data_IF_174492987099
#
_entry.id   IF_174492987099
#
_cell.length_a   1.000
_cell.length_b   1.000
_cell.length_c   1.000
_cell.angle_alpha   90.00
_cell.angle_beta   90.00
_cell.angle_gamma   90.00
#
_symmetry.space_group_name_H-M   'P 1'
#
loop_
_entity.id
_entity.type
_entity.pdbx_description
1 polymer ?
#
# COMPACT_ATOMS: atom_id res chain seq x y z
N UNK A 1 -97.48 -13.86 42.93
CA UNK A 1 -96.81 -14.12 41.14
C UNK A 1 -95.82 -13.07 40.87
N UNK A 2 -94.48 -13.87 41.45
CA UNK A 2 -93.08 -13.27 41.31
C UNK A 2 -92.69 -13.10 40.12
N UNK A 3 -92.21 -12.07 39.01
CA UNK A 3 -92.20 -12.56 37.69
C UNK A 3 -89.93 -12.41 37.52
N UNK A 4 -89.84 -13.49 36.99
CA UNK A 4 -88.26 -13.92 37.15
C UNK A 4 -87.53 -13.07 36.26
N UNK A 5 -86.62 -12.33 35.71
CA UNK A 5 -86.22 -11.66 34.82
C UNK A 5 -85.02 -12.69 35.09
N UNK A 6 -84.76 -13.13 33.68
CA UNK A 6 -83.43 -13.52 33.26
C UNK A 6 -82.44 -12.64 32.50
N UNK A 7 -81.43 -12.04 33.05
CA UNK A 7 -80.57 -11.57 32.48
C UNK A 7 -78.98 -12.58 31.43
N UNK A 8 -79.49 -12.29 30.72
CA UNK A 8 -79.09 -13.16 29.53
C UNK A 8 -77.43 -12.14 29.74
N UNK A 9 -75.89 -12.51 30.68
CA UNK A 9 -74.61 -11.58 30.02
C UNK A 9 -74.21 -12.22 29.18
N UNK A 10 -74.01 -11.67 27.84
CA UNK A 10 -73.00 -12.22 26.91
C UNK A 10 -71.32 -11.72 27.49
N UNK A 11 -70.71 -12.76 27.40
CA UNK A 11 -69.40 -12.83 27.48
C UNK A 11 -69.08 -12.85 25.83
N UNK A 12 -68.10 -11.39 26.11
CA UNK A 12 -67.56 -10.96 24.64
C UNK A 12 -65.87 -11.57 25.03
N UNK A 13 -65.59 -13.03 24.55
CA UNK A 13 -64.29 -12.77 24.50
C UNK A 13 -63.01 -11.88 23.55
N UNK A 14 -62.54 -10.98 24.15
CA UNK A 14 -61.46 -10.49 22.90
C UNK A 14 -60.29 -11.15 23.19
N UNK A 15 -60.41 -11.53 21.67
CA UNK A 15 -58.94 -12.19 21.07
C UNK A 15 -57.94 -11.09 21.07
N UNK A 16 -56.26 -11.66 21.85
CA UNK A 16 -55.57 -10.66 22.05
C UNK A 16 -55.26 -10.34 20.36
N UNK A 17 -55.00 -8.63 20.32
CA UNK A 17 -54.05 -8.21 19.49
C UNK A 17 -52.78 -8.56 20.00
N UNK A 18 -52.39 -9.78 18.88
CA UNK A 18 -50.52 -9.57 19.00
C UNK A 18 -50.17 -8.66 17.92
N UNK A 19 -49.28 -7.21 18.97
CA UNK A 19 -48.87 -6.75 18.34
C UNK A 19 -47.70 -7.36 17.42
N UNK A 20 -47.52 -7.58 16.37
CA UNK A 20 -46.29 -8.12 16.26
C UNK A 20 -45.08 -6.52 16.07
N UNK A 21 -43.72 -7.13 17.19
CA UNK A 21 -42.96 -5.79 17.11
C UNK A 21 -42.10 -5.64 15.62
N UNK A 22 -42.29 -4.47 15.26
CA UNK A 22 -41.00 -4.18 13.98
C UNK A 22 -39.84 -4.53 14.35
N UNK A 23 -39.54 -5.65 13.29
CA UNK A 23 -38.63 -6.10 13.00
C UNK A 23 -37.17 -5.16 13.01
N UNK A 24 -35.96 -6.04 14.64
CA UNK A 24 -34.84 -5.03 14.27
C UNK A 24 -34.21 -4.38 13.56
N UNK A 25 -33.73 -3.23 13.03
CA UNK A 25 -33.58 -3.19 11.51
C UNK A 25 -31.82 -3.82 12.06
N UNK A 26 -31.14 -4.06 11.01
CA UNK A 26 -30.34 -5.08 10.83
C UNK A 26 -29.55 -4.04 11.20
N UNK A 27 -28.58 -4.19 12.22
CA UNK A 27 -27.69 -3.12 12.29
C UNK A 27 -26.58 -3.07 11.05
N UNK A 28 -26.98 -1.85 10.58
CA UNK A 28 -25.91 -1.59 9.51
C UNK A 28 -24.40 -1.56 9.92
N UNK A 29 -23.63 -3.03 9.08
CA UNK A 29 -22.37 -3.55 9.56
C UNK A 29 -21.34 -1.60 9.31
N UNK A 30 -21.18 -1.49 10.31
CA UNK A 30 -19.94 -0.10 10.33
C UNK A 30 -18.78 -0.50 9.62
N UNK A 31 -19.12 0.76 8.61
CA UNK A 31 -18.05 0.45 7.71
C UNK A 31 -16.59 -0.10 8.58
N UNK A 32 -15.92 -1.16 7.49
CA UNK A 32 -14.23 -1.28 8.38
C UNK A 32 -13.51 -0.45 8.21
N UNK A 33 -13.30 0.32 10.00
CA UNK A 33 -12.28 1.36 9.82
C UNK A 33 -10.95 0.91 9.50
N UNK A 34 -10.64 1.66 8.54
CA UNK A 34 -9.40 1.15 7.73
C UNK A 34 -8.25 1.97 8.62
N UNK A 35 -7.60 1.12 9.41
CA UNK A 35 -6.36 1.70 10.15
C UNK A 35 -5.39 3.11 8.95
N UNK A 36 -5.22 4.04 9.37
CA UNK A 36 -3.92 4.79 9.05
C UNK A 36 -3.15 4.25 8.72
N UNK A 37 -2.40 3.34 8.76
CA UNK A 37 -1.40 2.24 7.92
C UNK A 37 -2.67 1.13 6.88
N UNK A 38 -3.48 0.76 7.27
CA UNK A 38 -4.14 -0.08 6.30
C UNK A 38 -3.46 -1.62 6.79
N UNK A 39 -2.97 -1.91 8.07
CA UNK A 39 -2.54 -2.92 8.42
C UNK A 39 -3.41 -4.08 7.54
N UNK A 40 -4.66 -4.11 7.78
CA UNK A 40 -5.47 -5.09 7.34
C UNK A 40 -5.22 -5.54 5.70
N UNK A 41 -5.12 -4.62 5.07
CA UNK A 41 -4.87 -4.70 3.68
C UNK A 41 -4.35 -6.18 2.59
N UNK A 42 -3.24 -6.37 3.79
CA UNK A 42 -2.77 -7.91 3.58
C UNK A 42 -2.32 -9.11 4.14
N UNK A 43 -3.20 -8.77 5.52
CA UNK A 43 -3.49 -9.47 6.76
C UNK A 43 -3.84 -11.06 6.00
N UNK A 44 -4.72 -11.01 5.22
CA UNK A 44 -4.92 -12.76 5.03
C UNK A 44 -4.39 -12.75 4.14
N UNK A 45 -3.68 -12.08 3.33
CA UNK A 45 -2.51 -12.88 1.97
C UNK A 45 -1.46 -13.42 1.99
N UNK A 46 -0.97 -12.59 3.77
CA UNK A 46 0.11 -13.38 4.36
C UNK A 46 -0.54 -14.03 4.85
N UNK A 47 -1.26 -14.37 5.89
CA UNK A 47 -1.61 -15.53 6.41
C UNK A 47 -2.19 -17.01 5.21
N UNK A 48 -2.23 -16.56 4.28
CA UNK A 48 -1.89 -17.82 2.97
C UNK A 48 -0.93 -18.51 2.58
N UNK A 49 0.34 -17.50 3.06
CA UNK A 49 2.06 -17.81 2.56
C UNK A 49 2.15 -19.05 3.11
N UNK A 50 2.37 -19.74 2.42
CA UNK A 50 3.14 -21.62 2.34
C UNK A 50 4.49 -21.65 2.71
N UNK A 51 4.97 -20.37 2.21
CA UNK A 51 6.68 -20.23 2.24
C UNK A 51 7.19 -19.50 2.24
N UNK A 52 8.16 -19.08 2.63
CA UNK A 52 8.56 -17.53 2.91
C UNK A 52 9.23 -17.14 1.40
N UNK A 53 8.47 -15.99 0.96
CA UNK A 53 9.20 -15.49 -0.53
C UNK A 53 10.59 -15.39 -0.27
N UNK A 54 10.96 -15.11 -2.14
CA UNK A 54 12.17 -14.88 -2.21
C UNK A 54 12.81 -13.43 -2.09
N UNK A 55 11.44 -12.32 -2.70
CA UNK A 55 11.69 -10.96 -2.12
C UNK A 55 10.22 -10.29 -1.96
N UNK A 56 10.31 -9.84 -0.99
CA UNK A 56 8.85 -8.77 -0.97
C UNK A 56 9.22 -7.42 -1.30
N UNK A 57 8.63 -7.20 -2.48
CA UNK A 57 8.32 -5.67 -3.19
C UNK A 57 7.47 -4.87 -1.72
N UNK A 58 7.74 -3.86 -1.51
CA UNK A 58 7.96 -3.17 -0.58
C UNK A 58 7.25 -1.35 -0.87
N UNK A 59 6.53 -0.65 -0.92
CA UNK A 59 5.72 0.18 -1.30
C UNK A 59 4.66 0.87 -1.74
N UNK A 60 4.46 1.93 -2.35
CA UNK A 60 3.07 2.56 -2.89
C UNK A 60 2.01 2.20 -3.92
N UNK A 61 1.82 2.77 -4.56
CA UNK A 61 0.56 2.79 -6.13
C UNK A 61 1.60 2.00 -7.08
N UNK A 62 2.98 2.18 -6.96
CA UNK A 62 3.95 2.07 -8.19
C UNK A 62 3.85 0.70 -7.83
N UNK A 63 4.23 0.00 -6.69
CA UNK A 63 4.58 -1.45 -6.34
C UNK A 63 3.05 -2.06 -6.23
N UNK A 64 2.11 -1.62 -5.68
CA UNK A 64 0.89 -1.99 -5.83
C UNK A 64 0.00 -2.07 -7.28
N UNK A 65 0.82 -1.60 -8.73
CA UNK A 65 0.51 -1.37 -9.63
C UNK A 65 1.06 -2.51 -10.38
N UNK A 66 2.35 -2.68 -10.16
CA UNK A 66 2.98 -3.27 -10.70
C UNK A 66 2.61 -5.17 -10.64
N UNK A 67 2.36 -5.40 -9.23
CA UNK A 67 1.40 -7.05 -8.80
C UNK A 67 0.78 -7.02 -9.71
N UNK A 68 -0.43 -6.34 -9.77
CA UNK A 68 -1.45 -6.35 -10.33
C UNK A 68 -1.58 -6.59 -12.31
N UNK A 69 -0.46 -6.03 -12.69
CA UNK A 69 -0.11 -5.80 -13.98
C UNK A 69 0.24 -7.00 -14.54
N UNK A 70 1.12 -7.05 -13.71
CA UNK A 70 2.00 -8.74 -14.07
C UNK A 70 2.33 -9.38 -12.82
N UNK A 71 0.93 -10.62 -12.39
CA UNK A 71 0.86 -11.18 -11.49
C UNK A 71 2.06 -11.68 -11.54
N UNK A 72 2.07 -13.08 -12.86
CA UNK A 72 3.46 -13.69 -13.41
C UNK A 72 4.70 -13.40 -13.02
N UNK A 73 5.30 -12.53 -12.90
CA UNK A 73 6.29 -12.21 -12.60
C UNK A 73 6.71 -11.96 -11.30
N UNK A 74 5.68 -11.73 -10.33
CA UNK A 74 6.02 -12.42 -8.64
C UNK A 74 5.97 -13.84 -8.19
N UNK A 75 4.60 -14.09 -9.04
CA UNK A 75 4.13 -15.49 -8.57
C UNK A 75 5.77 -17.06 -9.61
N UNK A 76 5.91 -16.56 -10.41
CA UNK A 76 7.37 -16.92 -11.37
C UNK A 76 8.73 -17.19 -10.24
N UNK A 77 8.53 -16.43 -9.65
CA UNK A 77 9.66 -15.62 -9.07
C UNK A 77 9.91 -16.06 -7.36
N UNK A 78 8.73 -16.32 -6.68
CA UNK A 78 8.62 -16.59 -5.31
C UNK A 78 8.42 -15.41 -5.12
N UNK A 79 8.05 -14.03 -5.23
CA UNK A 79 8.00 -12.67 -4.87
C UNK A 79 6.71 -12.15 -4.25
N UNK A 80 6.26 -11.32 -3.29
CA UNK A 80 5.17 -10.96 -3.39
C UNK A 80 5.42 -9.20 -3.68
N UNK A 81 4.19 -8.61 -3.68
CA UNK A 81 3.83 -7.30 -3.85
C UNK A 81 2.86 -6.86 -2.69
N UNK A 82 3.69 -6.03 -1.41
CA UNK A 82 3.38 -5.57 -0.87
C UNK A 82 3.15 -3.70 -1.02
N UNK A 83 2.78 -3.43 -1.85
CA UNK A 83 2.64 -1.75 -2.25
C UNK A 83 0.72 -1.51 -1.96
N UNK A 84 0.34 0.23 -1.23
CA UNK A 84 -0.32 0.39 -0.83
C UNK A 84 -0.77 1.47 -1.71
N UNK A 85 -1.35 2.04 -2.43
CA UNK A 85 -1.52 3.27 -3.13
C UNK A 85 -1.62 4.66 -1.96
N UNK A 86 -1.06 5.11 -2.50
CA UNK A 86 -0.68 7.15 -1.82
C UNK A 86 0.16 6.47 -0.57
N UNK A 87 0.25 5.40 0.13
CA UNK A 87 1.02 5.36 1.20
C UNK A 87 2.67 6.19 1.29
N UNK A 88 2.73 7.14 2.51
CA UNK A 88 4.11 7.79 2.59
C UNK A 88 5.27 6.98 2.78
N UNK A 89 5.69 7.11 3.68
CA UNK A 89 7.21 6.14 4.51
C UNK A 89 6.47 5.71 5.49
N UNK A 90 6.28 6.69 6.43
CA UNK A 90 5.85 7.18 7.68
C UNK A 90 4.28 5.60 7.59
N UNK A 91 3.74 5.25 7.03
CA UNK A 91 2.83 4.54 6.70
C UNK A 91 3.34 2.95 6.60
N UNK A 92 4.24 2.96 5.75
CA UNK A 92 5.13 2.09 5.40
C UNK A 92 5.91 1.78 6.77
N UNK A 93 6.42 2.62 7.21
CA UNK A 93 7.68 2.16 8.53
C UNK A 93 6.02 0.93 9.52
N UNK A 94 5.42 1.83 9.79
CA UNK A 94 4.11 0.88 11.16
C UNK A 94 3.95 -0.48 10.44
N UNK A 95 3.58 -0.64 8.99
CA UNK A 95 3.20 -1.91 8.83
C UNK A 95 4.44 -2.86 7.81
N UNK A 96 5.65 -2.43 8.54
CA UNK A 96 7.27 -2.84 8.12
C UNK A 96 6.77 -4.54 8.63
N UNK A 97 6.58 -4.61 9.92
CA UNK A 97 6.68 -5.63 10.46
C UNK A 97 5.35 -6.72 10.46
N UNK A 98 4.35 -6.56 9.98
CA UNK A 98 3.41 -7.31 9.44
C UNK A 98 3.89 -7.72 7.92
N UNK A 99 3.80 -7.00 7.03
CA UNK A 99 3.75 -7.10 5.61
C UNK A 99 5.49 -7.16 4.82
N UNK A 100 6.39 -7.24 5.66
CA UNK A 100 8.00 -7.62 5.40
C UNK A 100 8.34 -8.74 6.24
N UNK A 101 8.79 -8.57 7.73
CA UNK A 101 9.75 -9.27 8.67
C UNK A 101 8.89 -10.43 9.30
N UNK A 102 7.54 -10.44 9.06
CA UNK A 102 6.78 -11.92 9.33
C UNK A 102 7.00 -13.02 8.70
N UNK A 103 7.35 -12.17 7.12
CA UNK A 103 7.12 -13.16 5.76
C UNK A 103 8.17 -13.59 5.39
N UNK A 104 9.32 -13.15 6.43
CA UNK A 104 11.09 -13.85 6.37
C UNK A 104 11.63 -13.77 5.17
N UNK A 105 11.10 -13.10 3.95
CA UNK A 105 11.77 -13.00 2.91
C UNK A 105 13.63 -13.13 2.80
N UNK A 106 13.95 -13.47 1.50
CA UNK A 106 15.80 -13.19 1.62
C UNK A 106 15.97 -11.96 1.08
N UNK A 107 14.89 -11.15 0.69
CA UNK A 107 15.07 -9.29 0.24
C UNK A 107 13.47 -8.46 0.43
N UNK A 108 14.23 -7.39 0.97
CA UNK A 108 12.99 -6.56 0.97
C UNK A 108 13.63 -5.10 -0.33
N UNK A 109 12.43 -5.24 -1.13
CA UNK A 109 12.58 -4.06 -2.23
C UNK A 109 12.12 -3.30 -2.54
N UNK A 110 12.39 -1.94 -1.47
CA UNK A 110 11.70 -0.66 -1.53
C UNK A 110 11.63 0.65 -2.33
N UNK A 111 10.36 0.54 -2.88
CA UNK A 111 10.63 1.80 -3.87
C UNK A 111 9.40 3.03 -3.13
N UNK A 112 9.95 3.86 -2.63
CA UNK A 112 8.91 5.21 -1.48
C UNK A 112 9.75 5.96 -1.85
N UNK A 113 8.64 7.45 -1.39
CA UNK A 113 9.27 8.76 -1.39
C UNK A 113 8.10 9.94 -1.99
N UNK A 114 7.45 9.40 -3.12
CA UNK A 114 6.80 10.07 -4.13
C UNK A 114 5.89 10.82 -3.43
N UNK A 115 4.89 9.91 -2.52
CA UNK A 115 4.07 10.19 -1.59
C UNK A 115 4.33 11.12 -0.28
N UNK A 116 5.79 11.28 -0.01
CA UNK A 116 5.87 12.11 0.44
C UNK A 116 5.88 13.30 0.22
N UNK A 117 6.86 13.62 -0.63
CA UNK A 117 6.65 15.00 -1.84
C UNK A 117 6.10 15.29 -2.30
N UNK A 118 4.50 14.54 -2.16
CA UNK A 118 3.27 14.57 -2.67
C UNK A 118 2.32 15.12 -1.42
N UNK A 119 3.57 14.74 -0.02
CA UNK A 119 2.37 15.41 1.27
C UNK A 119 0.82 15.35 1.40
N UNK A 120 0.86 13.76 0.83
CA UNK A 120 -0.41 12.88 0.93
C UNK A 120 -0.65 12.77 2.24
N UNK A 121 0.15 12.65 3.50
CA UNK A 121 -0.19 13.05 4.88
C UNK A 121 0.31 13.79 5.61
N UNK A 122 -0.01 15.10 4.59
CA UNK A 122 0.99 16.46 5.61
C UNK A 122 2.76 16.30 5.14
N UNK A 123 2.70 17.75 5.18
CA UNK A 123 4.57 17.66 5.06
C UNK A 123 5.12 17.24 5.69
N UNK A 124 6.36 16.86 5.10
CA UNK A 124 7.70 16.15 6.19
C UNK A 124 9.03 16.64 5.07
N UNK A 125 9.49 17.03 5.88
CA UNK A 125 10.98 17.48 5.39
C UNK A 125 12.24 16.03 4.97
N UNK A 126 12.52 16.52 4.22
CA UNK A 126 13.07 15.47 3.36
C UNK A 126 14.25 14.25 4.23
N UNK A 127 15.12 14.76 5.15
CA UNK A 127 15.65 14.34 5.92
C UNK A 127 14.87 13.31 6.81
N UNK A 128 13.21 13.78 7.28
CA UNK A 128 12.58 12.95 7.81
C UNK A 128 12.29 11.64 6.84
N UNK A 129 11.77 11.94 5.88
CA UNK A 129 11.36 10.98 4.62
C UNK A 129 12.90 9.32 4.80
N UNK A 130 14.08 10.15 4.51
CA UNK A 130 15.03 9.29 4.52
C UNK A 130 15.74 9.02 6.04
N UNK A 131 14.94 9.11 7.54
CA UNK A 131 15.18 8.57 8.38
C UNK A 131 14.43 7.22 8.74
N UNK A 132 12.86 7.53 7.76
CA UNK A 132 11.91 6.61 7.82
C UNK A 132 12.56 5.20 6.88
N UNK A 133 13.09 5.58 5.64
CA UNK A 133 14.05 4.27 4.73
C UNK A 133 15.39 4.35 5.59
N UNK A 134 15.93 4.73 6.22
CA UNK A 134 16.97 4.34 7.07
C UNK A 134 16.00 3.40 8.18
N UNK A 135 15.56 3.68 9.06
CA UNK A 135 14.57 2.69 9.83
C UNK A 135 14.07 1.38 9.24
N UNK A 136 13.34 1.11 8.19
CA UNK A 136 13.28 0.14 7.70
C UNK A 136 14.18 -0.84 7.08
N UNK A 137 15.11 -0.12 6.40
CA UNK A 137 16.84 -1.04 5.96
C UNK A 137 17.29 -1.29 7.14
N UNK A 138 17.43 -0.83 8.76
CA UNK A 138 18.20 -1.57 9.85
C UNK A 138 16.89 -2.34 10.44
N UNK A 139 15.81 -2.11 10.49
CA UNK A 139 14.72 -3.13 10.83
C UNK A 139 15.06 -4.41 10.47
N UNK A 140 15.21 -4.21 8.72
CA UNK A 140 14.82 -5.61 8.05
C UNK A 140 16.37 -6.16 8.02
N UNK A 141 17.51 -5.60 8.41
CA UNK A 141 18.77 -6.09 8.38
C UNK A 141 19.07 -6.90 10.09
N UNK A 142 18.06 -6.11 10.81
CA UNK A 142 18.23 -7.01 11.85
C UNK A 142 17.67 -8.66 12.27
N UNK A 143 16.42 -8.79 11.25
CA UNK A 143 15.86 -9.96 10.56
C UNK A 143 16.38 -10.82 9.41
N UNK A 144 18.03 -10.19 9.20
CA UNK A 144 18.86 -10.85 8.01
C UNK A 144 18.05 -10.76 6.89
N UNK A 145 17.36 -9.65 6.48
CA UNK A 145 16.61 -10.00 5.47
C UNK A 145 17.56 -8.61 4.85
N UNK A 146 17.94 -8.74 3.66
CA UNK A 146 19.12 -8.08 2.45
C UNK A 146 18.11 -6.70 2.07
N UNK A 147 18.18 -5.48 2.09
CA UNK A 147 17.31 -4.21 1.83
C UNK A 147 17.68 -4.34 0.46
N UNK A 148 16.56 -4.03 -0.67
CA UNK A 148 17.30 -3.22 -1.77
C UNK A 148 16.66 -1.95 -1.89
N UNK A 149 16.93 -1.06 -2.50
CA UNK A 149 16.43 0.58 -2.27
C UNK A 149 16.55 0.54 -3.65
N UNK A 150 15.31 1.43 -4.24
CA UNK A 150 15.07 1.86 -5.51
C UNK A 150 15.29 3.46 -5.53
N UNK A 151 15.18 3.98 -6.43
CA UNK A 151 15.49 5.46 -6.87
C UNK A 151 14.18 5.87 -7.59
N UNK A 152 13.36 6.77 -6.72
CA UNK A 152 12.26 7.53 -7.26
C UNK A 152 12.04 8.04 -8.71
N UNK A 153 10.78 7.70 -9.72
CA UNK A 153 11.49 8.64 -11.43
C UNK A 153 11.32 9.65 -11.20
N UNK A 154 11.95 9.76 -12.38
CA UNK A 154 12.17 11.72 -12.60
C UNK A 154 10.21 11.71 -13.40
N UNK A 155 9.83 13.20 -12.33
CA UNK A 155 8.76 13.70 -12.73
C UNK A 155 8.91 15.27 -12.67
N UNK A 156 8.05 16.01 -13.31
CA UNK A 156 8.00 17.44 -13.55
C UNK A 156 6.56 17.79 -13.12
N UNK A 157 5.61 16.90 -12.61
CA UNK A 157 4.60 17.61 -11.62
C UNK A 157 3.99 16.49 -11.32
N UNK A 158 3.24 16.61 -10.28
CA UNK A 158 2.34 15.51 -9.56
C UNK A 158 0.89 15.75 -9.92
N UNK A 159 0.25 14.94 -10.25
CA UNK A 159 -1.09 15.56 -11.15
C UNK A 159 -2.35 15.46 -9.98
N UNK A 160 -1.98 14.67 -9.13
CA UNK A 160 -3.03 15.03 -7.98
C UNK A 160 -2.77 16.00 -6.89
N UNK A 161 -1.60 16.91 -7.27
CA UNK A 161 -1.29 17.88 -6.33
C UNK A 161 -0.62 19.13 -6.79
N UNK A 162 -1.02 19.18 -7.54
CA UNK A 162 -0.45 20.76 -8.99
C UNK A 162 -0.17 21.38 -8.48
N UNK A 163 -1.23 22.15 -7.38
CA UNK A 163 -0.39 23.25 -6.38
C UNK A 163 1.09 23.06 -5.99
N UNK A 164 1.44 22.07 -5.46
CA UNK A 164 3.27 21.66 -4.89
C UNK A 164 4.16 22.65 -6.02
N UNK A 165 3.44 22.70 -7.52
CA UNK A 165 4.77 22.41 -8.28
C UNK A 165 5.45 21.83 -8.76
N UNK A 166 6.50 22.25 -9.53
CA UNK A 166 7.67 21.13 -9.75
C UNK A 166 8.30 20.06 -8.58
N UNK A 167 8.23 19.23 -8.72
CA UNK A 167 8.81 18.32 -7.64
C UNK A 167 10.12 17.96 -8.01
N UNK A 168 10.87 18.28 -9.21
CA UNK A 168 11.99 17.31 -9.81
C UNK A 168 13.51 17.62 -8.71
N UNK A 169 13.55 19.40 -8.08
CA UNK A 169 14.49 19.17 -7.08
C UNK A 169 14.13 18.20 -6.04
N UNK A 170 12.94 18.05 -5.22
CA UNK A 170 12.79 17.05 -4.29
C UNK A 170 13.15 15.42 -4.51
N UNK A 171 12.83 15.58 -5.58
CA UNK A 171 12.79 14.06 -6.28
C UNK A 171 14.83 14.02 -6.71
N UNK A 172 15.10 14.73 -6.91
CA UNK A 172 16.60 14.27 -7.11
C UNK A 172 17.66 14.50 -5.99
N UNK A 173 17.20 15.21 -4.90
CA UNK A 173 17.70 15.36 -3.86
C UNK A 173 17.27 13.82 -2.47
N UNK A 174 16.48 13.53 -2.59
CA UNK A 174 16.28 12.71 -2.09
C UNK A 174 16.96 10.99 -2.75
N UNK A 175 16.76 11.19 -3.86
CA UNK A 175 17.53 10.09 -4.75
C UNK A 175 19.15 10.14 -3.87
N UNK A 176 20.02 11.70 -4.34
CA UNK A 176 20.68 11.76 -3.64
C UNK A 176 20.98 10.70 -2.04
N UNK A 177 20.10 11.41 -1.60
CA UNK A 177 20.32 11.10 0.07
C UNK A 177 20.03 9.22 0.04
N UNK A 178 19.37 8.88 -0.75
CA UNK A 178 18.95 6.96 -1.06
C UNK A 178 20.52 6.58 -1.66
N UNK A 179 20.84 6.80 -2.55
CA UNK A 179 22.25 6.43 -3.13
C UNK A 179 23.19 6.84 -1.99
N UNK A 180 24.09 7.77 -1.76
CA UNK A 180 24.48 8.19 -1.07
C UNK A 180 24.71 7.18 0.48
N UNK A 181 23.44 7.20 1.06
CA UNK A 181 23.42 6.33 1.96
C UNK A 181 23.70 4.45 1.80
N UNK A 182 23.04 3.72 0.50
CA UNK A 182 22.97 2.87 0.02
C UNK A 182 24.39 2.59 -0.01
N UNK A 183 25.30 3.27 -1.00
CA UNK A 183 26.63 3.25 -1.28
C UNK A 183 27.61 3.10 0.19
N UNK A 184 27.35 4.05 1.07
CA UNK A 184 27.79 3.72 2.37
C UNK A 184 27.85 2.62 3.16
N UNK A 185 26.41 2.02 2.97
CA UNK A 185 26.45 0.68 4.01
C UNK A 185 26.58 -0.64 3.11
N UNK A 186 26.93 -0.53 1.55
CA UNK A 186 26.75 -1.36 0.76
C UNK A 186 25.76 -2.16 0.33
N UNK A 187 24.70 -1.52 0.30
CA UNK A 187 23.12 -1.74 0.48
C UNK A 187 23.42 -1.87 -1.67
N UNK A 188 22.54 -2.77 -2.17
CA UNK A 188 22.57 -2.81 -3.33
C UNK A 188 21.26 -1.66 -3.74
N UNK A 189 20.81 -0.59 -4.83
CA UNK A 189 20.20 0.68 -5.40
C UNK A 189 20.35 0.42 -6.30
N UNK A 190 18.80 0.48 -6.78
CA UNK A 190 18.75 0.34 -8.32
C UNK A 190 17.47 1.33 -9.19
N UNK A 191 18.65 1.84 -9.77
CA UNK A 191 17.56 3.27 -10.77
C UNK A 191 16.91 2.22 -12.14
N UNK A 192 15.74 2.18 -12.39
CA UNK A 192 14.66 1.05 -12.92
C UNK A 192 14.93 1.90 -14.56
N UNK A 193 14.98 2.84 -14.37
CA UNK A 193 15.26 3.91 -15.41
C UNK A 193 16.41 4.67 -16.13
N UNK A 194 17.98 4.23 -15.63
CA UNK A 194 18.93 4.42 -16.17
C UNK A 194 19.29 5.20 -17.24
N UNK A 195 18.99 3.82 -18.16
CA UNK A 195 19.19 4.21 -19.88
C UNK A 195 18.40 4.79 -20.80
N UNK A 196 17.21 5.21 -20.01
CA UNK A 196 16.41 5.90 -20.69
C UNK A 196 16.77 7.40 -20.50
N UNK A 197 16.36 8.12 -21.46
CA UNK A 197 16.28 9.92 -21.97
C UNK A 197 15.36 9.89 -20.99
N UNK A 198 15.95 10.86 -19.98
CA UNK A 198 15.22 12.04 -18.65
C UNK A 198 15.41 13.62 -19.49
N UNK A 199 15.92 13.78 -20.48
CA UNK A 199 15.76 14.93 -21.02
C UNK A 199 14.55 16.16 -20.62
N UNK A 200 13.62 15.27 -21.19
CA UNK A 200 12.36 15.93 -20.52
C UNK A 200 12.14 16.50 -18.60
N UNK A 201 13.16 15.80 -17.94
CA UNK A 201 12.37 15.73 -16.71
C UNK A 201 11.54 14.72 -16.13
N UNK A 202 10.62 13.69 -17.11
CA UNK A 202 9.63 12.87 -17.07
C UNK A 202 10.23 11.64 -17.75
N UNK A 203 9.45 10.44 -17.22
CA UNK A 203 9.45 9.42 -17.85
C UNK A 203 8.73 9.35 -18.88
N UNK A 204 8.73 8.58 -20.54
CA UNK A 204 8.30 8.83 -21.95
C UNK A 204 7.16 7.79 -21.67
N UNK A 205 6.48 9.27 -22.33
CA UNK A 205 4.91 8.80 -22.62
C UNK A 205 4.44 7.29 -23.28
N UNK A 206 5.20 6.66 -23.58
CA UNK A 206 5.42 5.13 -24.06
C UNK A 206 5.71 4.08 -22.39
N UNK A 207 5.93 5.04 -22.01
CA UNK A 207 6.31 3.53 -20.49
C UNK A 207 5.66 4.23 -18.92
N UNK A 208 5.13 5.52 -19.19
CA UNK A 208 4.01 5.79 -18.17
C UNK A 208 3.29 6.98 -18.61
N UNK A 209 1.83 7.30 -18.48
CA UNK A 209 0.86 8.24 -19.24
C UNK A 209 0.85 9.18 -18.05
N UNK A 210 1.51 9.47 -16.71
CA UNK A 210 1.35 10.27 -15.95
C UNK A 210 3.23 10.65 -15.37
N UNK A 211 3.99 10.05 -16.18
CA UNK A 211 5.57 9.65 -15.25
C UNK A 211 5.82 9.35 -14.09
N UNK A 212 4.50 8.85 -13.47
CA UNK A 212 4.88 8.30 -12.19
C UNK A 212 5.05 6.80 -11.85
N UNK A 213 3.40 6.44 -12.67
CA UNK A 213 2.95 4.90 -12.86
C UNK A 213 3.37 4.18 -14.00
N UNK A 214 4.34 3.20 -14.12
CA UNK A 214 4.41 2.98 -15.20
C UNK A 214 3.40 2.11 -15.86
N UNK A 215 3.52 1.73 -17.00
CA UNK A 215 2.35 1.10 -17.50
C UNK A 215 3.33 -0.73 -17.74
N UNK A 216 2.38 -1.32 -19.13
CA UNK A 216 3.29 -2.86 -18.89
C UNK A 216 4.91 -3.04 -19.51
N UNK A 217 5.08 -1.94 -20.62
CA UNK A 217 5.96 -1.96 -21.40
C UNK A 217 7.19 -1.28 -19.92
N UNK A 218 6.69 -0.20 -19.18
CA UNK A 218 7.57 0.50 -18.19
C UNK A 218 8.11 -0.67 -17.10
N UNK A 219 6.92 -1.47 -16.78
CA UNK A 219 7.58 -2.52 -15.66
C UNK A 219 8.10 -3.70 -16.15
N UNK A 220 8.07 -3.75 -17.69
CA UNK A 220 9.48 -4.91 -18.19
C UNK A 220 10.51 -4.59 -18.25
N UNK A 221 10.59 -3.09 -18.04
CA UNK A 221 12.30 -2.50 -17.59
C UNK A 221 12.60 -2.71 -16.33
N UNK A 222 11.48 -2.30 -15.35
CA UNK A 222 11.82 -2.48 -14.22
C UNK A 222 11.96 -4.00 -13.84
N UNK A 223 11.48 -4.79 -14.18
CA UNK A 223 11.44 -6.69 -14.18
C UNK A 223 13.19 -7.12 -14.94
N UNK A 224 13.44 -6.24 -15.29
CA UNK A 224 14.84 -6.61 -16.46
C UNK A 224 15.36 -6.13 -15.07
N UNK A 225 15.20 -4.75 -14.74
CA UNK A 225 16.42 -4.38 -14.12
C UNK A 225 16.69 -5.04 -12.35
N UNK A 226 15.49 -5.22 -12.03
CA UNK A 226 15.66 -6.13 -10.62
C UNK A 226 16.00 -7.03 -10.57
N UNK A 227 15.97 -7.93 -11.14
CA UNK A 227 16.21 -9.62 -11.20
C UNK A 227 18.22 -9.71 -11.63
N UNK A 228 18.55 -8.35 -12.24
CA UNK A 228 19.53 -8.65 -12.26
C UNK A 228 20.74 -8.32 -10.42
N UNK A 229 19.78 -8.18 -9.96
CA UNK A 229 19.91 -7.71 -8.43
C UNK A 229 19.58 -8.82 -7.32
N UNK A 230 18.20 -9.50 -7.85
CA UNK A 230 17.92 -10.61 -6.49
C UNK A 230 18.94 -11.56 -7.01
N UNK A 231 19.73 -12.13 -6.71
CA UNK A 231 20.11 -14.06 -6.87
C UNK A 231 19.81 -14.59 -6.33
#
# INVERSE_FOLDING_TARGET
MKRVVLILMAVIASAPFAFSQPAKPAAAEKPAMRTWAMHERYAKANSELTKSPKAVFFGDSITDGWAKRDPDFFTSNNFVGRGISGQTTSQMLVRLQADVIALKPKYMVLLAGINDIAQNNGQIELENVMQNIVSMVELVKLHKIKPVLCLIFPTTKIKWRMALGDPTDKIIRLNEMISSYAKAHKIQCVEYFADIDKSSGNLPESLSGDSIHPNLDGYKIMESEILKVLK
#
